data_IF_576845641745
#
_entry.id   IF_576845641745
#
_cell.length_a   1.000
_cell.length_b   1.000
_cell.length_c   1.000
_cell.angle_alpha   90.00
_cell.angle_beta   90.00
_cell.angle_gamma   90.00
#
_symmetry.space_group_name_H-M   'P 1'
#
loop_
_entity.id
_entity.type
_entity.pdbx_description
1 polymer ?
#
# COMPACT_ATOMS: atom_id res chain seq x y z
N UNK A 1 -46.85 -3.72 -38.83
CA UNK A 1 -45.89 -4.76 -38.20
C UNK A 1 -44.93 -5.30 -39.17
N UNK A 2 -45.30 -5.87 -40.49
CA UNK A 2 -44.77 -6.45 -41.07
C UNK A 2 -43.47 -6.12 -42.05
N UNK A 3 -43.56 -4.53 -41.91
CA UNK A 3 -41.82 -3.93 -42.21
C UNK A 3 -40.91 -3.85 -41.11
N UNK A 4 -41.35 -4.27 -39.65
CA UNK A 4 -40.31 -4.34 -38.62
C UNK A 4 -39.45 -5.26 -38.50
N UNK A 5 -40.86 -6.50 -38.68
CA UNK A 5 -40.18 -8.22 -38.90
C UNK A 5 -39.41 -7.62 -39.90
N UNK A 6 -39.64 -7.69 -41.37
CA UNK A 6 -38.38 -7.39 -42.34
C UNK A 6 -37.13 -6.60 -42.39
N UNK A 7 -37.38 -5.88 -41.53
CA UNK A 7 -35.78 -4.89 -41.19
C UNK A 7 -34.92 -5.43 -40.00
N UNK A 8 -35.55 -6.59 -39.15
CA UNK A 8 -34.75 -7.25 -38.31
C UNK A 8 -34.55 -8.59 -38.89
N UNK A 9 -34.83 -8.94 -39.89
CA UNK A 9 -34.13 -9.89 -40.92
C UNK A 9 -33.08 -9.54 -41.73
N UNK A 10 -33.35 -8.51 -42.39
CA UNK A 10 -32.20 -8.12 -43.06
C UNK A 10 -30.78 -7.30 -42.28
N UNK A 11 -31.40 -6.87 -41.28
CA UNK A 11 -30.17 -6.58 -40.21
C UNK A 11 -29.84 -7.60 -39.52
N UNK A 12 -30.42 -8.48 -39.57
CA UNK A 12 -30.46 -9.80 -38.57
C UNK A 12 -28.69 -10.38 -38.20
N UNK A 13 -27.88 -9.91 -38.96
CA UNK A 13 -26.53 -10.20 -38.58
C UNK A 13 -25.62 -9.15 -37.41
N UNK A 14 -26.50 -7.63 -37.43
CA UNK A 14 -25.80 -6.58 -36.98
C UNK A 14 -26.61 -7.11 -35.24
N UNK A 15 -27.89 -7.21 -35.58
CA UNK A 15 -28.44 -7.41 -34.22
C UNK A 15 -27.77 -8.90 -33.54
N UNK A 16 -28.10 -9.65 -33.96
CA UNK A 16 -27.07 -10.90 -33.63
C UNK A 16 -25.61 -10.56 -32.90
N UNK A 17 -24.65 -9.83 -33.53
CA UNK A 17 -23.72 -9.46 -33.04
C UNK A 17 -23.83 -8.53 -31.78
N UNK A 18 -24.68 -7.64 -31.87
CA UNK A 18 -25.38 -6.48 -30.46
C UNK A 18 -25.41 -7.36 -29.49
N UNK A 19 -26.48 -8.46 -30.07
CA UNK A 19 -27.21 -9.56 -28.69
C UNK A 19 -25.53 -9.89 -28.16
N UNK A 20 -24.72 -10.65 -28.96
CA UNK A 20 -23.68 -11.42 -28.02
C UNK A 20 -22.89 -10.39 -27.64
N UNK A 21 -22.74 -9.40 -27.87
CA UNK A 21 -22.08 -8.57 -26.87
C UNK A 21 -22.92 -8.76 -25.54
N UNK A 22 -23.92 -7.98 -25.53
CA UNK A 22 -24.70 -7.77 -24.41
C UNK A 22 -24.80 -8.80 -23.48
N UNK A 23 -24.71 -10.29 -24.35
CA UNK A 23 -24.35 -11.72 -22.97
C UNK A 23 -23.25 -11.62 -22.67
N UNK A 24 -22.00 -11.24 -23.34
CA UNK A 24 -20.57 -10.96 -23.07
C UNK A 24 -19.79 -10.52 -22.48
N UNK A 25 -20.86 -9.03 -21.81
CA UNK A 25 -20.96 -7.74 -20.84
C UNK A 25 -21.11 -8.75 -19.13
N UNK A 26 -22.78 -9.33 -19.58
CA UNK A 26 -23.50 -10.02 -18.41
C UNK A 26 -22.51 -11.10 -17.71
N UNK A 27 -21.96 -11.65 -19.31
CA UNK A 27 -21.23 -12.80 -18.34
C UNK A 27 -20.35 -12.39 -17.92
N UNK A 28 -19.38 -11.26 -17.91
CA UNK A 28 -18.60 -10.76 -17.49
C UNK A 28 -18.41 -10.27 -15.92
N UNK A 29 -20.02 -9.45 -15.79
CA UNK A 29 -20.39 -8.69 -14.80
C UNK A 29 -20.80 -10.05 -13.62
N UNK A 30 -21.51 -11.28 -13.93
CA UNK A 30 -21.67 -12.10 -13.10
C UNK A 30 -20.63 -13.07 -12.42
N UNK A 31 -19.24 -13.21 -13.21
CA UNK A 31 -17.84 -13.82 -13.50
C UNK A 31 -17.22 -13.02 -12.46
N UNK A 32 -17.25 -11.50 -12.20
CA UNK A 32 -16.58 -10.59 -11.20
C UNK A 32 -16.80 -10.93 -9.52
N UNK A 33 -16.00 -11.24 -8.90
CA UNK A 33 -16.24 -11.54 -7.61
C UNK A 33 -16.92 -10.68 -6.82
N UNK A 34 -18.29 -10.71 -6.19
CA UNK A 34 -18.50 -9.32 -5.73
C UNK A 34 -18.08 -8.73 -4.43
N UNK A 35 -16.92 -9.98 -3.36
CA UNK A 35 -16.24 -9.67 -2.45
C UNK A 35 -14.81 -9.64 -3.37
N UNK A 36 -14.29 -8.28 -3.33
CA UNK A 36 -12.48 -8.61 -3.15
C UNK A 36 -12.68 -8.67 -1.64
N UNK A 37 -12.78 -9.81 -0.84
CA UNK A 37 -12.30 -10.04 0.58
C UNK A 37 -10.50 -9.34 0.85
N UNK A 38 -10.93 -8.24 1.34
CA UNK A 38 -9.62 -7.34 1.64
C UNK A 38 -8.93 -8.41 2.85
N UNK A 39 -7.86 -8.97 2.28
CA UNK A 39 -7.06 -9.30 3.46
C UNK A 39 -6.93 -9.22 4.91
N UNK A 40 -7.10 -7.92 5.31
CA UNK A 40 -7.37 -6.94 6.26
C UNK A 40 -8.51 -6.01 6.54
N UNK A 41 -9.75 -6.85 6.84
CA UNK A 41 -10.82 -6.21 7.20
C UNK A 41 -10.60 -5.82 8.98
N UNK A 42 -10.59 -4.61 9.48
CA UNK A 42 -10.30 -4.25 10.51
C UNK A 42 -11.64 -4.23 11.08
N UNK A 43 -12.09 -4.20 12.39
CA UNK A 43 -13.06 -4.07 13.30
C UNK A 43 -13.18 -3.26 14.06
N UNK A 44 -13.64 -1.75 14.04
CA UNK A 44 -14.09 -1.24 15.29
C UNK A 44 -14.14 -1.75 16.54
N UNK A 45 -13.59 -1.68 17.47
CA UNK A 45 -14.04 -2.27 19.11
C UNK A 45 -13.48 -3.95 18.99
N UNK A 46 -13.03 -4.84 18.03
CA UNK A 46 -12.31 -5.87 18.09
C UNK A 46 -10.90 -5.72 17.91
N UNK A 47 -10.40 -6.84 18.91
CA UNK A 47 -8.44 -7.29 19.01
C UNK A 47 -7.94 -7.17 17.32
N UNK A 48 -6.98 -6.47 17.38
CA UNK A 48 -6.05 -6.49 15.98
C UNK A 48 -5.86 -8.47 15.71
N UNK A 49 -6.31 -8.71 15.03
CA UNK A 49 -6.46 -10.11 14.16
C UNK A 49 -4.98 -10.73 13.60
N UNK A 50 -4.58 -9.37 12.64
CA UNK A 50 -3.33 -10.08 11.45
C UNK A 50 -2.20 -9.85 12.26
N UNK A 51 -0.95 -10.07 11.52
CA UNK A 51 0.07 -9.77 11.99
C UNK A 51 0.42 -8.61 12.34
N UNK A 52 1.27 -8.19 12.92
CA UNK A 52 2.07 -6.81 13.29
C UNK A 52 3.18 -6.89 12.12
N UNK A 53 2.95 -6.33 10.94
CA UNK A 53 4.41 -5.69 9.54
C UNK A 53 5.59 -5.09 10.82
N UNK A 54 6.03 -5.33 10.85
CA UNK A 54 7.72 -4.99 11.15
C UNK A 54 8.40 -5.15 10.16
N UNK A 55 8.92 -3.51 10.14
CA UNK A 55 10.15 -3.77 8.87
C UNK A 55 11.29 -4.73 8.87
N UNK A 56 12.06 -4.61 7.65
CA UNK A 56 12.71 -6.32 7.46
C UNK A 56 14.25 -5.40 7.90
N UNK A 57 14.10 -4.50 8.55
CA UNK A 57 15.32 -3.32 8.74
C UNK A 57 15.51 -2.17 9.39
N UNK A 58 16.41 -2.30 9.91
CA UNK A 58 16.37 -0.99 10.98
C UNK A 58 16.77 0.14 10.20
N UNK A 59 16.01 1.26 10.84
CA UNK A 59 16.11 2.77 10.10
C UNK A 59 16.94 3.55 11.00
N UNK A 60 17.84 4.18 10.75
CA UNK A 60 18.35 5.47 11.89
C UNK A 60 17.49 6.38 12.21
N UNK A 61 17.65 6.56 13.36
CA UNK A 61 16.47 7.76 13.86
C UNK A 61 17.54 8.39 14.58
N UNK A 62 17.36 9.89 13.31
CA UNK A 62 18.83 10.93 13.43
C UNK A 62 18.57 11.51 14.25
N UNK A 63 19.20 11.48 15.20
CA UNK A 63 19.27 12.92 16.21
C UNK A 63 19.19 14.41 15.77
N UNK A 64 18.41 15.21 16.63
CA UNK A 64 18.70 16.68 16.26
C UNK A 64 20.03 17.07 16.13
N UNK A 65 20.26 17.99 15.15
CA UNK A 65 21.84 18.77 15.40
C UNK A 65 21.67 19.32 16.96
N UNK A 66 20.89 19.86 17.58
CA UNK A 66 20.84 20.49 18.85
C UNK A 66 21.35 19.13 20.12
N UNK A 67 20.24 18.25 19.88
CA UNK A 67 20.97 17.07 20.85
C UNK A 67 22.32 16.15 20.44
N UNK A 68 23.16 16.21 19.54
CA UNK A 68 24.13 16.15 19.29
C UNK A 68 25.12 17.12 19.76
N UNK A 69 24.59 18.41 19.77
CA UNK A 69 25.66 19.08 20.41
C UNK A 69 25.51 18.99 22.18
N UNK A 70 24.11 18.96 22.33
CA UNK A 70 24.05 18.83 23.77
C UNK A 70 25.01 17.76 24.38
N UNK A 71 24.62 16.14 23.77
CA UNK A 71 25.12 15.20 24.26
C UNK A 71 27.65 15.61 23.87
N UNK A 72 27.62 16.11 22.60
CA UNK A 72 29.18 16.39 22.80
C UNK A 72 29.33 17.68 23.96
N UNK A 73 29.20 18.09 24.26
CA UNK A 73 29.16 18.96 24.96
C UNK A 73 29.42 18.30 26.77
N UNK A 74 28.13 17.81 26.97
CA UNK A 74 28.33 16.61 28.19
C UNK A 74 29.92 15.60 28.40
N UNK A 75 29.76 15.07 27.17
CA UNK A 75 30.87 14.37 26.85
C UNK A 75 31.94 14.88 27.31
N UNK A 76 32.38 16.05 26.69
CA UNK A 76 33.90 16.82 26.94
C UNK A 76 33.48 17.65 27.99
N UNK A 77 32.76 17.90 29.60
CA UNK A 77 32.45 18.41 30.64
C UNK A 77 32.89 17.04 31.25
N UNK A 78 32.33 15.47 31.15
CA UNK A 78 32.29 14.56 31.94
C UNK A 78 33.58 13.73 31.49
N UNK A 79 34.39 13.96 30.14
CA UNK A 79 35.60 12.87 30.16
C UNK A 79 36.70 13.07 30.93
N UNK A 80 36.79 11.83 31.47
CA UNK A 80 38.39 11.82 32.49
C UNK A 80 39.56 12.20 31.54
N UNK A 81 40.29 13.12 31.81
CA UNK A 81 41.34 14.03 31.05
C UNK A 81 42.55 12.90 31.28
N UNK A 82 43.34 12.55 30.19
CA UNK A 82 44.56 11.58 29.94
C UNK A 82 45.98 12.88 29.90
N UNK A 83 46.36 12.92 31.03
CA UNK A 83 47.91 13.71 30.57
C UNK A 83 48.88 12.68 30.39
N UNK A 84 49.73 12.96 29.10
CA UNK A 84 51.39 12.30 28.73
C UNK A 84 52.00 13.22 29.70
N UNK A 85 53.31 12.38 30.45
CA UNK A 85 54.16 13.18 31.36
C UNK A 85 55.48 13.20 30.56
N UNK A 86 55.57 14.43 30.25
CA UNK A 86 56.75 15.35 29.60
C UNK A 86 57.91 14.77 30.48
N UNK A 87 59.10 14.01 30.23
CA UNK A 87 60.12 13.99 31.11
C UNK A 87 61.16 15.01 30.58
N UNK A 88 61.12 15.82 29.71
CA UNK A 88 62.35 16.55 28.91
C UNK A 88 62.37 17.95 29.63
N UNK A 89 62.26 18.14 30.88
CA UNK A 89 62.72 19.60 31.92
C UNK A 89 62.87 18.57 33.56
#
# INVERSE_FOLDING_TARGET
MRKIIGFFIDNARRISILFLFLIAISVIFFLIPKEIRYKFEYQKGKPWLHETLFAPFDFPINKTDKQIQFEKDSLLKNSPQYFIHNKEI
#
